data_IF_798005454984
#
_entry.id   IF_798005454984
#
_cell.length_a   1.000
_cell.length_b   1.000
_cell.length_c   1.000
_cell.angle_alpha   90.00
_cell.angle_beta   90.00
_cell.angle_gamma   90.00
#
_symmetry.space_group_name_H-M   'P 1'
#
loop_
_entity.id
_entity.type
_entity.pdbx_description
1 polymer ?
#
# COMPACT_ATOMS: atom_id res chain seq x y z
N UNK A 1 -3.71 13.06 7.82
CA UNK A 1 -2.69 11.83 8.22
C UNK A 1 -2.68 10.55 7.68
N UNK A 2 -3.87 9.86 7.19
CA UNK A 2 -4.15 8.82 6.18
C UNK A 2 -3.30 8.43 4.77
N UNK A 3 -3.07 9.47 4.03
CA UNK A 3 -1.57 9.57 3.06
C UNK A 3 -0.57 9.03 4.08
N UNK A 4 0.37 9.27 4.58
CA UNK A 4 1.51 9.26 4.82
C UNK A 4 1.33 7.53 5.73
N UNK A 5 0.34 7.42 6.06
CA UNK A 5 0.46 5.82 6.78
C UNK A 5 0.34 4.70 5.76
N UNK A 6 -0.71 5.36 4.67
CA UNK A 6 -0.40 4.43 3.27
C UNK A 6 0.86 4.38 3.05
N UNK A 7 1.63 4.85 2.55
CA UNK A 7 3.16 5.42 2.04
C UNK A 7 4.30 4.43 3.40
N UNK A 8 4.33 4.57 4.20
CA UNK A 8 4.90 3.89 5.24
C UNK A 8 4.67 2.19 5.05
N UNK A 9 3.24 2.00 5.30
CA UNK A 9 2.49 0.87 5.37
C UNK A 9 2.57 -0.15 4.12
N UNK A 10 3.26 0.38 2.63
CA UNK A 10 3.28 0.11 1.02
C UNK A 10 5.34 -0.13 1.06
N UNK A 11 5.92 0.52 1.62
CA UNK A 11 7.31 1.08 1.67
C UNK A 11 7.67 -0.33 2.78
N UNK A 12 7.34 -0.30 4.07
CA UNK A 12 7.37 -1.45 5.11
C UNK A 12 7.07 -2.94 4.09
N UNK A 13 6.06 -2.79 3.80
CA UNK A 13 5.52 -4.38 2.87
C UNK A 13 7.04 -4.59 1.91
N UNK A 14 7.04 -3.52 0.92
CA UNK A 14 8.23 -3.80 0.13
C UNK A 14 9.43 -3.90 0.68
N UNK A 15 9.55 -3.70 1.65
CA UNK A 15 11.00 -3.99 2.50
C UNK A 15 10.76 -5.73 3.06
N UNK A 16 10.08 -5.69 3.73
CA UNK A 16 10.16 -7.13 4.49
C UNK A 16 9.43 -8.00 3.81
N UNK A 17 9.01 -8.22 2.71
CA UNK A 17 8.75 -8.98 1.58
C UNK A 17 10.48 -9.51 0.89
N UNK A 18 11.16 -8.86 0.86
CA UNK A 18 12.50 -8.83 0.47
C UNK A 18 13.23 -9.91 1.37
N UNK A 19 13.36 -9.23 2.92
CA UNK A 19 13.92 -9.66 3.70
C UNK A 19 13.08 -10.96 4.18
N UNK A 20 11.87 -11.32 3.71
CA UNK A 20 10.83 -12.54 4.50
C UNK A 20 11.17 -13.68 2.95
N UNK A 21 11.78 -13.34 1.92
CA UNK A 21 11.71 -13.86 0.99
C UNK A 21 13.06 -14.15 0.70
N UNK A 22 14.29 -13.68 1.30
CA UNK A 22 15.50 -14.19 1.59
C UNK A 22 15.70 -15.09 2.58
N UNK A 23 14.78 -14.57 3.82
CA UNK A 23 14.67 -15.62 5.01
C UNK A 23 14.06 -16.57 4.63
N UNK A 24 13.11 -17.29 4.56
CA UNK A 24 12.37 -18.13 3.87
C UNK A 24 13.43 -18.96 2.90
N UNK A 25 13.94 -18.83 2.09
CA UNK A 25 14.72 -19.33 0.63
C UNK A 25 15.88 -20.31 1.03
N UNK A 26 16.14 -19.63 2.60
CA UNK A 26 17.62 -20.17 3.38
C UNK A 26 17.52 -21.00 4.18
N UNK A 27 16.07 -21.12 4.85
CA UNK A 27 15.53 -22.05 6.31
C UNK A 27 14.34 -22.47 5.42
N UNK A 28 14.20 -23.80 4.95
CA UNK A 28 12.84 -24.75 5.13
C UNK A 28 11.97 -25.14 6.27
N UNK A 29 12.69 -24.61 7.03
CA UNK A 29 11.44 -25.46 8.21
C UNK A 29 10.41 -24.60 8.70
N UNK A 30 9.16 -25.77 8.77
CA UNK A 30 7.85 -24.81 8.81
C UNK A 30 7.53 -23.57 9.76
N UNK A 31 8.30 -23.86 10.95
CA UNK A 31 7.74 -22.60 11.87
C UNK A 31 8.23 -21.45 11.45
N UNK A 32 9.17 -21.38 10.35
CA UNK A 32 9.98 -20.40 10.00
C UNK A 32 8.99 -19.28 8.76
N UNK A 33 8.55 -20.93 8.19
CA UNK A 33 7.60 -20.15 7.17
C UNK A 33 6.35 -19.23 7.94
N UNK A 34 5.94 -20.23 8.72
CA UNK A 34 5.09 -19.88 9.39
C UNK A 34 5.30 -18.54 10.20
N UNK A 35 6.04 -18.14 10.54
CA UNK A 35 6.01 -16.88 11.25
C UNK A 35 6.35 -15.73 10.74
N UNK A 36 7.03 -16.01 9.50
CA UNK A 36 7.10 -15.35 7.98
C UNK A 36 5.96 -14.54 7.45
N UNK A 37 5.12 -15.41 7.30
CA UNK A 37 3.50 -15.58 6.72
C UNK A 37 2.77 -14.97 7.11
N UNK A 38 2.81 -15.66 9.10
CA UNK A 38 2.21 -14.49 9.98
C UNK A 38 2.73 -13.12 10.00
N UNK A 39 3.61 -12.73 10.11
CA UNK A 39 3.97 -11.11 10.09
C UNK A 39 3.78 -10.38 8.56
N UNK A 40 3.84 -10.99 7.31
CA UNK A 40 3.48 -10.74 6.48
C UNK A 40 1.86 -10.22 6.41
N UNK A 41 1.34 -11.09 6.51
CA UNK A 41 -0.13 -10.97 6.51
C UNK A 41 -0.75 -9.84 7.50
N UNK A 42 0.02 -10.02 9.07
CA UNK A 42 -0.48 -8.63 9.75
C UNK A 42 0.14 -7.39 9.27
N UNK A 43 1.02 -7.21 8.01
CA UNK A 43 1.51 -5.43 7.17
C UNK A 43 0.69 -5.68 6.59
N UNK A 44 0.05 -6.53 5.50
CA UNK A 44 -1.43 -6.09 4.45
C UNK A 44 -2.29 -6.02 5.35
N UNK A 45 -2.80 -6.55 6.33
CA UNK A 45 -3.85 -6.35 6.57
C UNK A 45 -3.90 -4.50 7.12
N UNK A 46 -2.87 -4.06 7.47
CA UNK A 46 -2.47 -2.78 8.14
C UNK A 46 -2.66 -1.82 6.79
N UNK A 47 -1.82 -1.96 6.06
CA UNK A 47 -2.16 -1.45 4.77
C UNK A 47 -3.58 -1.80 4.13
N UNK A 48 -4.00 -2.64 3.63
CA UNK A 48 -5.56 -2.97 3.29
C UNK A 48 -6.14 -1.90 4.06
N UNK A 49 -6.59 -2.22 5.44
CA UNK A 49 -7.12 -1.26 5.72
C UNK A 49 -7.24 -0.12 5.66
N UNK A 50 -6.41 0.61 5.56
CA UNK A 50 -6.01 2.02 5.11
C UNK A 50 -6.71 2.40 3.80
N UNK A 51 -6.12 1.60 2.65
CA UNK A 51 -6.66 1.99 1.37
C UNK A 51 -8.72 1.33 1.44
N UNK A 52 -8.91 0.64 2.07
CA UNK A 52 -10.62 0.67 2.66
C UNK A 52 -10.96 1.64 3.14
N UNK A 53 -10.22 2.72 3.77
CA UNK A 53 -10.69 4.13 4.53
C UNK A 53 -10.41 5.35 3.55
N UNK A 54 -9.42 4.92 2.38
CA UNK A 54 -9.60 5.94 1.53
C UNK A 54 -10.55 5.81 0.37
N UNK A 55 -10.61 4.39 0.03
CA UNK A 55 -12.06 4.56 -0.60
C UNK A 55 -13.36 4.93 -0.59
N UNK A 56 -13.89 4.99 0.63
CA UNK A 56 -15.13 5.20 1.27
C UNK A 56 -14.84 6.64 1.31
N UNK A 57 -14.13 7.40 2.04
CA UNK A 57 -13.46 8.83 1.55
C UNK A 57 -13.38 8.71 0.19
N UNK A 58 -13.03 8.82 -0.98
CA UNK A 58 -13.37 9.03 -2.19
C UNK A 58 -14.71 8.72 -2.61
N UNK A 59 -15.71 8.28 -2.31
CA UNK A 59 -16.62 8.11 -3.22
C UNK A 59 -17.83 8.85 -1.58
N UNK A 60 -17.10 9.75 -0.67
CA UNK A 60 -17.82 10.28 0.24
C UNK A 60 -18.53 11.55 -0.30
N UNK A 61 -20.31 11.92 -0.38
CA UNK A 61 -20.74 12.60 -1.11
C UNK A 61 -21.64 12.28 -2.10
N UNK A 62 -21.54 10.73 -2.71
CA UNK A 62 -22.39 10.32 -3.17
C UNK A 62 -22.93 8.98 -2.79
N UNK A 63 -24.40 8.91 -3.10
CA UNK A 63 -25.56 8.46 -2.82
C UNK A 63 -25.07 6.63 -3.34
N UNK A 64 -24.24 6.51 -3.66
CA UNK A 64 -23.46 4.85 -4.18
C UNK A 64 -21.58 5.08 -3.32
N UNK A 65 -21.78 5.70 -2.31
CA UNK A 65 -20.63 5.37 -1.80
C UNK A 65 -20.36 3.68 -1.49
N UNK A 66 -20.73 2.93 -0.66
CA UNK A 66 -20.37 1.00 -0.75
C UNK A 66 -20.55 0.29 -1.95
N UNK A 67 -21.62 1.01 -3.25
CA UNK A 67 -21.10 0.28 -4.60
C UNK A 67 -19.93 0.92 -5.22
N UNK A 68 -19.94 1.79 -5.19
CA UNK A 68 -18.52 2.28 -5.91
C UNK A 68 -17.98 1.49 -5.28
N UNK A 69 -17.19 1.54 -4.05
CA UNK A 69 -16.12 0.61 -3.37
C UNK A 69 -15.52 -0.59 -3.61
N UNK A 70 -17.40 -1.50 -3.11
CA UNK A 70 -17.42 -2.51 -3.87
C UNK A 70 -16.85 -2.77 -5.84
N UNK A 71 -17.28 -2.42 -6.09
CA UNK A 71 -16.97 -2.31 -7.81
C UNK A 71 -15.90 -2.04 -8.23
N UNK A 72 -15.40 -0.86 -7.75
CA UNK A 72 -14.21 -0.59 -7.68
C UNK A 72 -12.63 -1.84 -7.16
N UNK A 73 -13.05 -2.20 -6.13
CA UNK A 73 -12.36 -3.29 -5.25
C UNK A 73 -12.52 -4.60 -6.11
N UNK A 74 -13.66 -5.01 -6.47
CA UNK A 74 -13.71 -6.60 -7.16
C UNK A 74 -13.21 -6.18 -8.31
N UNK A 75 -13.28 -4.95 -9.63
CA UNK A 75 -12.71 -5.04 -10.76
C UNK A 75 -11.32 -5.48 -10.34
N UNK A 76 -10.71 -4.34 -9.65
CA UNK A 76 -9.11 -4.43 -9.16
C UNK A 76 -8.72 -5.97 -8.80
N UNK A 77 -9.20 -6.85 -7.72
CA UNK A 77 -8.98 -8.02 -7.59
C UNK A 77 -9.18 -8.60 -8.42
N UNK A 78 -10.21 -8.76 -9.12
CA UNK A 78 -10.25 -9.62 -10.39
C UNK A 78 -9.29 -9.57 -11.68
N UNK A 79 -8.79 -8.46 -11.67
CA UNK A 79 -7.75 -8.15 -12.83
C UNK A 79 -6.38 -8.24 -12.24
N UNK A 80 -6.18 -8.00 -11.23
CA UNK A 80 -4.65 -8.23 -10.58
C UNK A 80 -4.25 -9.54 -9.91
N UNK A 81 -5.07 -9.85 -8.69
CA UNK A 81 -5.36 -10.92 -7.90
C UNK A 81 -5.57 -12.25 -8.77
N UNK A 82 -6.00 -12.22 -10.53
CA UNK A 82 -6.35 -13.19 -10.65
C UNK A 82 -4.88 -13.21 -12.18
N UNK A 83 -4.21 -12.18 -12.28
CA UNK A 83 -3.28 -12.52 -13.21
C UNK A 83 -2.09 -12.60 -12.65
N UNK A 84 -1.87 -12.16 -11.58
CA UNK A 84 -0.41 -11.99 -10.79
C UNK A 84 0.04 -13.70 -10.74
N UNK A 85 -0.66 -14.27 -9.81
CA UNK A 85 -0.50 -15.88 -9.92
C UNK A 85 0.34 -16.37 -10.87
N UNK A 86 -0.83 -16.30 -12.36
CA UNK A 86 -0.57 -16.72 -13.58
C UNK A 86 0.83 -16.19 -14.22
N UNK A 87 1.25 -14.83 -14.19
CA UNK A 87 2.44 -14.35 -14.37
C UNK A 87 3.59 -14.96 -13.20
N UNK A 88 3.14 -15.28 -12.17
CA UNK A 88 4.16 -15.26 -11.30
C UNK A 88 4.83 -17.23 -11.46
N UNK A 89 3.85 -17.47 -11.81
CA UNK A 89 3.96 -19.02 -12.03
C UNK A 89 4.83 -19.22 -13.48
N UNK A 90 4.42 -18.73 -14.37
CA UNK A 90 4.98 -18.26 -15.58
C UNK A 90 6.55 -17.87 -15.53
N UNK A 91 7.05 -16.85 -14.82
CA UNK A 91 8.34 -16.41 -14.51
C UNK A 91 9.33 -17.75 -13.71
N UNK A 92 8.36 -18.42 -12.92
CA UNK A 92 8.76 -19.08 -11.68
C UNK A 92 9.63 -20.49 -12.75
N UNK A 93 8.88 -21.10 -13.75
CA UNK A 93 8.75 -22.10 -14.86
C UNK A 93 10.18 -21.44 -15.87
N UNK A 94 10.29 -20.32 -16.27
CA UNK A 94 10.96 -20.23 -17.34
C UNK A 94 12.72 -19.48 -17.06
N UNK A 95 12.08 -18.93 -15.96
CA UNK A 95 13.52 -18.10 -16.01
C UNK A 95 14.49 -18.87 -14.40
N UNK A 96 13.27 -18.10 -13.16
CA UNK A 96 14.43 -18.68 -11.91
C UNK A 96 13.30 -18.73 -10.83
N UNK A 97 13.33 -19.39 -9.22
CA UNK A 97 12.44 -19.77 -8.89
C UNK A 97 12.95 -18.24 -7.72
N UNK A 98 13.64 -17.65 -8.44
CA UNK A 98 13.53 -16.10 -7.66
C UNK A 98 13.15 -14.69 -8.39
N UNK A 99 12.71 -15.57 -9.68
CA UNK A 99 12.21 -14.22 -10.53
C UNK A 99 10.72 -13.83 -9.85
N UNK A 100 9.66 -14.40 -9.61
CA UNK A 100 8.66 -14.12 -9.14
C UNK A 100 8.82 -12.98 -7.61
N UNK A 101 9.53 -12.65 -6.66
CA UNK A 101 9.95 -12.09 -6.04
C UNK A 101 10.57 -11.06 -6.26
N UNK A 102 11.43 -10.81 -7.28
CA UNK A 102 11.52 -9.23 -7.87
C UNK A 102 10.76 -9.05 -8.85
N UNK A 103 9.78 -9.45 -9.34
CA UNK A 103 8.66 -8.62 -9.97
C UNK A 103 7.75 -8.38 -9.25
N UNK A 104 7.28 -8.52 -8.06
CA UNK A 104 6.17 -8.16 -7.31
C UNK A 104 6.86 -7.39 -6.52
N UNK A 105 8.44 -7.12 -5.97
CA UNK A 105 9.23 -6.35 -5.45
C UNK A 105 9.29 -4.85 -6.22
N UNK A 106 9.22 -4.98 -7.58
CA UNK A 106 9.47 -3.65 -8.42
C UNK A 106 8.13 -3.50 -8.71
N UNK A 107 6.63 -4.02 -8.82
CA UNK A 107 5.40 -3.56 -9.41
C UNK A 107 5.30 -2.88 -7.61
N UNK A 108 5.74 -3.34 -6.51
CA UNK A 108 5.40 -2.34 -5.48
C UNK A 108 5.97 -1.18 -5.25
N UNK A 109 7.06 -1.02 -5.66
CA UNK A 109 7.98 0.24 -6.14
C UNK A 109 7.32 0.99 -6.79
N UNK A 110 7.23 0.39 -7.92
CA UNK A 110 6.17 1.19 -8.98
C UNK A 110 5.08 1.92 -8.45
N UNK A 111 4.55 1.12 -7.38
CA UNK A 111 3.18 1.54 -6.90
C UNK A 111 3.44 2.40 -6.37
N UNK A 112 4.33 2.59 -5.45
CA UNK A 112 4.81 3.50 -4.43
C UNK A 112 4.96 4.55 -5.48
N UNK A 113 6.10 4.53 -5.88
CA UNK A 113 6.16 5.74 -7.20
C UNK A 113 5.38 6.90 -7.51
N UNK A 114 3.88 5.74 -8.01
CA UNK A 114 2.92 6.39 -8.58
C UNK A 114 2.26 7.05 -7.53
N UNK A 115 2.11 7.04 -6.42
CA UNK A 115 1.36 7.78 -5.06
C UNK A 115 1.78 8.19 -4.57
N UNK A 116 3.69 8.82 -4.61
CA UNK A 116 4.45 9.65 -4.69
C UNK A 116 4.08 11.10 -5.47
N UNK A 117 3.99 10.72 -6.76
CA UNK A 117 4.04 11.58 -7.81
C UNK A 117 2.71 12.25 -7.61
N UNK A 118 1.64 11.63 -7.72
CA UNK A 118 -0.01 11.98 -7.48
C UNK A 118 0.07 12.94 -6.48
N UNK A 119 0.62 12.69 -5.19
CA UNK A 119 0.47 13.62 -4.44
C UNK A 119 1.02 15.14 -4.58
N UNK A 120 2.23 14.95 -5.37
CA UNK A 120 2.39 16.35 -5.66
C UNK A 120 1.26 16.94 -6.49
N UNK A 121 0.92 16.56 -7.46
CA UNK A 121 0.16 17.18 -8.34
C UNK A 121 -1.64 17.43 -7.16
N UNK A 122 -1.58 16.70 -6.37
CA UNK A 122 -2.61 17.25 -5.78
C UNK A 122 -2.43 18.60 -4.83
N UNK A 123 -1.20 19.01 -4.55
CA UNK A 123 -0.51 19.85 -3.58
C UNK A 123 -0.61 21.16 -4.70
N UNK A 124 0.01 20.85 -6.33
CA UNK A 124 0.04 21.86 -6.82
C UNK A 124 -1.51 22.46 -7.28
N UNK A 125 -2.36 21.98 -7.17
CA UNK A 125 -3.56 22.20 -7.56
C UNK A 125 -4.71 22.77 -6.62
N UNK A 126 -4.12 22.99 -5.35
CA UNK A 126 -5.07 23.40 -4.64
C UNK A 126 -4.71 25.45 -4.53
N UNK A 127 -6.53 25.88 -4.27
CA UNK A 127 -6.04 27.44 -4.36
C UNK A 127 -5.56 27.88 -3.38
N UNK A 128 -4.32 29.48 -3.32
CA UNK A 128 -3.86 29.52 -2.01
C UNK A 128 -4.17 29.97 -0.50
N UNK A 129 -5.31 30.08 -0.49
CA UNK A 129 -6.10 30.24 0.02
C UNK A 129 -6.17 28.97 1.41
N UNK A 130 -5.90 27.75 0.86
CA UNK A 130 -6.47 26.98 1.35
C UNK A 130 -5.12 26.06 1.70
N UNK A 131 -3.97 26.33 1.57
CA UNK A 131 -2.47 25.74 1.50
C UNK A 131 -2.04 26.19 2.64
N UNK A 132 -2.36 27.62 3.02
CA UNK A 132 -1.95 28.27 4.08
C UNK A 132 -2.70 27.56 5.99
N UNK A 133 -3.84 27.02 5.53
CA UNK A 133 -4.74 26.42 6.50
C UNK A 133 -4.22 25.03 6.60
N UNK A 134 -3.72 24.14 5.87
CA UNK A 134 -3.05 22.88 6.16
C UNK A 134 -1.47 23.11 6.71
N UNK A 135 -0.67 24.61 6.48
CA UNK A 135 0.48 24.60 7.21
C UNK A 135 0.63 25.33 9.03
N UNK A 136 -0.59 26.03 8.70
CA UNK A 136 -1.32 26.54 10.17
C UNK A 136 -1.35 25.51 11.00
N UNK A 137 -1.95 24.40 10.82
CA UNK A 137 -2.38 23.19 12.49
C UNK A 137 -1.37 22.92 12.58
N UNK A 138 0.14 22.76 12.23
CA UNK A 138 1.00 22.17 12.49
C UNK A 138 1.95 23.48 13.77
N UNK A 139 1.18 24.70 14.22
CA UNK A 139 1.83 25.93 15.05
C UNK A 139 1.14 25.28 16.24
N UNK A 140 -0.36 25.19 16.35
CA UNK A 140 -1.65 25.55 17.21
C UNK A 140 -1.43 24.24 18.20
N UNK A 141 -0.88 23.13 18.06
CA UNK A 141 -0.87 22.42 19.50
C UNK A 141 0.66 22.01 20.21
N UNK A 142 1.42 23.00 19.46
CA UNK A 142 2.28 23.49 20.92
C UNK A 142 1.95 24.44 21.91
N UNK A 143 1.08 24.99 21.68
CA UNK A 143 0.65 26.55 22.22
C UNK A 143 -0.15 25.47 23.79
N UNK A 144 -1.20 24.58 23.36
CA UNK A 144 -2.39 24.20 24.38
C UNK A 144 -1.69 23.10 25.15
N UNK A 145 -0.65 22.82 25.24
CA UNK A 145 0.26 22.18 26.33
C UNK A 145 0.97 23.08 27.35
N UNK A 146 0.82 24.50 27.42
CA UNK A 146 1.14 24.93 28.52
C UNK A 146 0.81 26.43 29.29
N UNK A 147 -0.27 25.97 29.36
CA UNK A 147 -1.16 26.77 29.85
C UNK A 147 -2.42 25.56 30.61
#
# INVERSE_FOLDING_TARGET
MHARFIEFSALSAGAFSLLMFWWMGRDRRFYVIAIAQTAWSVIIAIGSSCVAAFEVEFWSGSGYTYTGVALGHSIAYTLFGGLVPTVATFMYDFWSPFAPFVYISTLTAISLTAHVVRRKDLVSSLPFSEAVLVTGDNENDELISST
#
